data_IF_105961838042
#
_entry.id   IF_105961838042
#
_cell.length_a   1.000
_cell.length_b   1.000
_cell.length_c   1.000
_cell.angle_alpha   90.00
_cell.angle_beta   90.00
_cell.angle_gamma   90.00
#
_symmetry.space_group_name_H-M   'P 1'
#
loop_
_entity.id
_entity.type
_entity.pdbx_description
1 polymer ?
#
# COMPACT_ATOMS: atom_id res chain seq x y z
N UNK A 1 -11.94 8.99 5.56
CA UNK A 1 -12.81 7.90 4.81
C UNK A 1 -12.30 7.19 4.73
N UNK A 2 -12.75 5.81 4.67
CA UNK A 2 -12.36 4.40 4.70
C UNK A 2 -12.45 3.97 3.53
N UNK A 3 -11.55 3.10 2.51
CA UNK A 3 -12.19 2.54 1.27
C UNK A 3 -12.16 1.17 1.85
N UNK A 4 -13.50 0.38 1.04
CA UNK A 4 -13.67 -1.01 1.33
C UNK A 4 -13.59 -1.64 -0.12
N UNK A 5 -14.28 -0.77 -0.94
CA UNK A 5 -14.34 -1.70 -2.46
C UNK A 5 -13.43 -1.39 -3.27
N UNK A 6 -12.99 -2.89 -3.44
CA UNK A 6 -11.69 -3.28 -3.92
C UNK A 6 -11.25 -2.44 -5.25
N UNK A 7 -12.63 -2.17 -6.15
CA UNK A 7 -12.40 -1.82 -7.28
C UNK A 7 -12.28 -0.47 -7.54
N UNK A 8 -13.05 0.63 -6.75
CA UNK A 8 -12.71 2.05 -6.18
C UNK A 8 -11.37 2.29 -5.67
N UNK A 9 -10.55 1.39 -4.72
CA UNK A 9 -9.48 1.24 -4.20
C UNK A 9 -8.66 1.09 -5.35
N UNK A 10 -8.30 0.04 -6.02
CA UNK A 10 -7.87 -0.24 -7.38
C UNK A 10 -7.74 0.75 -8.29
N UNK A 11 -9.09 1.20 -8.37
CA UNK A 11 -8.50 2.67 -9.64
C UNK A 11 -8.14 4.09 -8.68
N UNK A 12 -8.00 3.88 -7.32
CA UNK A 12 -7.91 5.09 -7.00
C UNK A 12 -5.82 5.04 -7.32
N UNK A 13 -5.78 3.50 -6.75
CA UNK A 13 -4.04 3.00 -6.94
C UNK A 13 -3.89 3.24 -8.11
N UNK A 14 -4.62 2.93 -9.60
CA UNK A 14 -4.10 2.94 -10.58
C UNK A 14 -3.83 4.28 -11.16
N UNK A 15 -4.54 5.05 -10.69
CA UNK A 15 -4.80 6.66 -11.20
C UNK A 15 -3.64 7.21 -10.67
N UNK A 16 -3.43 6.90 -9.57
CA UNK A 16 -2.64 7.69 -8.10
C UNK A 16 -3.73 9.09 -8.18
N UNK A 17 -4.93 8.90 -7.81
CA UNK A 17 -5.99 9.47 -7.65
C UNK A 17 -6.28 9.50 -5.69
N UNK A 18 -5.48 9.35 -4.80
CA UNK A 18 -5.55 9.43 -4.09
C UNK A 18 -5.66 10.46 -3.33
N UNK A 19 -6.64 10.18 -2.13
CA UNK A 19 -6.91 12.02 -1.40
C UNK A 19 -6.33 12.00 -0.11
N UNK A 20 -6.31 13.14 0.74
CA UNK A 20 -6.16 13.34 2.14
C UNK A 20 -7.59 12.85 3.24
N UNK A 21 -8.53 12.67 2.16
CA UNK A 21 -9.84 11.64 2.54
C UNK A 21 -9.88 10.61 2.99
N UNK A 22 -8.71 9.73 2.49
CA UNK A 22 -8.35 8.52 2.57
C UNK A 22 -7.58 8.15 3.60
N UNK A 23 -8.46 7.86 5.29
CA UNK A 23 -7.38 7.65 6.10
C UNK A 23 -7.14 5.98 6.23
N UNK A 24 -7.76 5.03 5.40
CA UNK A 24 -7.25 3.59 6.08
C UNK A 24 -7.32 2.92 4.35
N UNK A 25 -6.95 2.13 4.03
CA UNK A 25 -7.12 0.87 2.32
C UNK A 25 -6.95 -0.34 3.31
N UNK A 26 -7.90 -1.15 3.00
CA UNK A 26 -7.96 -2.42 3.09
C UNK A 26 -8.77 -3.40 1.95
N UNK A 27 -7.51 -3.70 0.93
CA UNK A 27 -7.88 -4.51 -0.32
C UNK A 27 -6.85 -5.86 -0.28
N UNK A 28 -7.99 -6.69 -1.09
CA UNK A 28 -7.27 -8.05 -1.67
C UNK A 28 -6.93 -7.55 -3.14
N UNK A 29 -5.27 -8.15 -3.24
CA UNK A 29 -5.14 -7.31 -4.27
C UNK A 29 -4.34 -9.00 -4.64
N UNK A 30 -5.43 -9.75 -4.67
CA UNK A 30 -4.83 -11.11 -5.20
C UNK A 30 -5.50 -10.91 -6.88
N UNK A 31 -6.11 -10.45 -7.32
CA UNK A 31 -6.99 -9.96 -8.65
C UNK A 31 -6.04 -8.93 -9.20
N UNK A 32 -5.39 -8.11 -8.84
CA UNK A 32 -5.12 -6.49 -8.83
C UNK A 32 -3.45 -7.01 -9.45
N UNK A 33 -3.38 -6.59 -10.82
CA UNK A 33 -2.40 -6.97 -11.83
C UNK A 33 -2.07 -5.13 -12.18
N UNK A 34 -1.08 -4.46 -11.71
CA UNK A 34 -0.75 -3.10 -12.13
C UNK A 34 0.76 -3.01 -11.22
N UNK A 35 1.62 -1.63 -12.21
CA UNK A 35 2.47 -1.22 -11.96
C UNK A 35 2.22 0.30 -10.83
N UNK A 36 2.40 0.34 -9.24
CA UNK A 36 2.37 1.56 -8.94
C UNK A 36 2.91 2.45 -9.35
N UNK A 37 2.99 3.76 -9.38
CA UNK A 37 3.89 4.85 -9.35
C UNK A 37 4.66 5.08 -7.92
N UNK A 38 6.04 5.41 -7.87
CA UNK A 38 6.43 5.66 -6.59
C UNK A 38 5.89 6.78 -5.64
N UNK A 39 4.60 7.63 -6.59
CA UNK A 39 4.34 8.60 -5.49
C UNK A 39 2.46 7.85 -5.22
N UNK A 40 2.33 6.97 -5.58
CA UNK A 40 0.81 6.46 -5.51
C UNK A 40 0.74 6.61 -3.70
N UNK A 41 0.92 6.99 -2.84
CA UNK A 41 0.52 7.31 -1.71
C UNK A 41 1.22 8.60 -0.91
N UNK A 42 1.57 9.41 -1.96
CA UNK A 42 2.39 10.77 -1.72
C UNK A 42 1.18 11.76 -1.27
N UNK A 43 -0.03 11.85 -1.88
CA UNK A 43 -1.27 12.41 -1.59
C UNK A 43 -2.12 12.20 -0.64
N UNK A 44 -1.95 11.46 0.10
CA UNK A 44 -2.57 10.37 1.43
C UNK A 44 -2.35 10.46 2.84
N UNK A 45 -2.05 11.75 2.71
CA UNK A 45 -1.10 12.43 4.04
C UNK A 45 -1.77 12.12 5.05
N UNK A 46 -3.14 11.97 5.53
CA UNK A 46 -3.77 10.94 6.63
C UNK A 46 -3.96 9.41 6.74
N UNK A 47 -3.37 8.76 5.75
CA UNK A 47 -3.37 7.76 5.69
C UNK A 47 -2.59 7.01 7.03
N UNK A 48 -3.60 6.45 7.55
CA UNK A 48 -3.49 5.93 8.64
C UNK A 48 -3.30 4.04 8.81
N UNK A 49 -3.91 4.05 7.95
CA UNK A 49 -4.39 2.09 7.99
C UNK A 49 -4.34 1.46 6.64
N UNK A 50 -3.05 0.66 6.04
CA UNK A 50 -2.74 0.14 4.69
C UNK A 50 -2.97 -1.31 4.97
N UNK A 51 -3.74 -2.19 4.51
CA UNK A 51 -3.91 -3.70 4.50
C UNK A 51 -4.09 -4.29 3.08
N UNK A 52 -2.80 -4.58 2.31
CA UNK A 52 -2.69 -5.20 0.95
C UNK A 52 -2.30 -6.61 1.57
N UNK A 53 -3.48 -7.25 1.25
CA UNK A 53 -3.47 -8.82 1.19
C UNK A 53 -4.12 -9.94 0.40
N UNK A 54 -3.55 -10.75 -0.22
CA UNK A 54 -3.95 -11.93 -0.90
C UNK A 54 -4.70 -13.18 -0.58
N UNK A 55 -5.87 -13.30 -0.90
CA UNK A 55 -7.22 -14.02 -0.56
C UNK A 55 -6.45 -15.39 -1.31
N UNK A 56 -6.12 -15.57 -2.62
CA UNK A 56 -5.61 -16.80 -3.41
C UNK A 56 -4.51 -17.05 -3.13
N UNK A 57 -4.48 -18.99 -2.69
CA UNK A 57 -3.60 -19.52 -2.33
C UNK A 57 -2.02 -19.33 -3.19
N UNK A 58 -1.98 -18.31 -4.18
CA UNK A 58 -0.82 -18.37 -4.70
C UNK A 58 0.29 -17.04 -4.66
N UNK A 59 1.04 -17.29 -3.67
CA UNK A 59 2.30 -16.32 -3.47
C UNK A 59 2.62 -15.70 -4.02
N UNK A 60 1.48 -14.59 -5.27
CA UNK A 60 2.01 -14.32 -6.13
C UNK A 60 1.24 -12.70 -6.02
N UNK A 61 1.21 -11.47 -5.64
CA UNK A 61 0.70 -10.51 -5.39
C UNK A 61 1.30 -9.75 -6.75
N UNK A 62 0.35 -9.49 -7.55
CA UNK A 62 0.43 -8.63 -8.76
C UNK A 62 0.58 -6.80 -8.66
N UNK A 63 1.17 -6.44 -7.80
CA UNK A 63 1.53 -5.30 -7.07
C UNK A 63 3.25 -5.33 -7.79
N UNK A 64 3.37 -4.61 -8.82
CA UNK A 64 4.87 -4.52 -8.96
C UNK A 64 5.27 -2.91 -8.82
N UNK A 65 6.25 -2.53 -8.35
CA UNK A 65 6.95 -1.44 -7.96
C UNK A 65 8.48 -1.06 -8.50
N UNK A 66 8.36 -1.45 -9.74
CA UNK A 66 10.03 -1.53 -10.48
C UNK A 66 10.51 -0.20 -10.57
N UNK A 67 10.05 1.10 -9.74
CA UNK A 67 10.71 2.47 -9.66
C UNK A 67 10.60 2.34 -7.95
N UNK A 68 9.97 1.50 -7.29
CA UNK A 68 10.00 1.53 -5.86
C UNK A 68 9.18 2.53 -5.13
N UNK A 69 8.98 2.89 -4.36
CA UNK A 69 7.97 3.86 -3.58
C UNK A 69 8.72 5.08 -2.98
N UNK A 70 8.59 6.37 -3.33
CA UNK A 70 9.02 7.42 -2.81
C UNK A 70 9.20 7.78 -1.34
N UNK A 71 8.00 7.47 -1.13
CA UNK A 71 7.43 7.56 0.64
C UNK A 71 6.59 6.83 1.07
N UNK A 72 6.42 6.38 2.19
CA UNK A 72 4.94 6.56 2.89
C UNK A 72 4.33 7.34 3.51
N UNK A 73 2.97 7.27 3.75
CA UNK A 73 2.57 8.82 4.31
C UNK A 73 3.31 8.67 6.20
N UNK A 74 3.26 9.69 6.37
CA UNK A 74 3.86 9.49 7.95
C UNK A 74 2.74 9.37 9.15
N UNK A 75 1.39 9.65 8.67
CA UNK A 75 0.56 9.59 9.73
C UNK A 75 0.17 7.50 9.84
N UNK A 76 0.97 6.99 9.19
CA UNK A 76 0.95 5.03 8.86
C UNK A 76 1.02 5.19 9.94
N UNK A 77 0.24 4.39 10.60
CA UNK A 77 -0.15 3.11 12.19
C UNK A 77 0.39 1.81 11.98
N UNK A 78 -0.64 1.33 10.95
CA UNK A 78 -0.31 0.40 11.00
C UNK A 78 0.11 -0.06 9.17
N UNK A 79 0.88 -1.48 8.98
CA UNK A 79 1.37 -1.69 7.87
C UNK A 79 1.05 -2.86 7.36
N UNK A 80 0.41 -3.33 6.66
CA UNK A 80 -0.14 -4.89 6.35
C UNK A 80 -0.20 -5.11 5.27
N UNK A 81 0.98 -5.34 4.48
CA UNK A 81 1.34 -5.71 3.03
C UNK A 81 1.87 -6.94 2.71
N UNK A 82 1.25 -7.87 2.21
CA UNK A 82 1.48 -9.31 1.82
C UNK A 82 1.88 -9.23 0.51
N UNK A 83 3.37 -10.16 0.72
CA UNK A 83 4.11 -10.33 -0.62
C UNK A 83 4.93 -8.38 -0.82
N UNK A 84 5.29 -7.56 -0.61
CA UNK A 84 5.91 -6.30 -0.79
C UNK A 84 6.92 -6.63 -1.28
N UNK A 85 7.16 -5.75 -2.41
CA UNK A 85 8.19 -6.34 -3.58
C UNK A 85 9.35 -5.59 -3.56
N UNK A 86 9.68 -4.93 -2.75
CA UNK A 86 10.78 -4.27 -2.28
C UNK A 86 11.16 -4.60 -1.16
N UNK A 87 12.70 -4.42 -1.29
CA UNK A 87 13.85 -5.24 0.08
C UNK A 87 13.63 -4.48 1.03
N UNK A 88 13.60 -3.00 1.33
CA UNK A 88 13.36 -2.29 2.17
C UNK A 88 12.29 -1.04 1.73
N UNK A 89 11.92 0.00 2.95
CA UNK A 89 10.70 0.79 3.20
C UNK A 89 11.75 1.96 2.78
N UNK A 90 10.98 3.00 1.60
CA UNK A 90 10.91 3.92 1.25
C UNK A 90 12.00 5.15 1.71
N UNK A 91 12.64 5.44 1.53
CA UNK A 91 13.95 6.02 2.16
C UNK A 91 13.50 7.22 3.32
N UNK A 92 12.72 7.79 2.19
CA UNK A 92 12.08 9.29 3.07
C UNK A 92 10.92 9.22 4.14
N UNK A 93 10.43 7.62 4.18
CA UNK A 93 9.36 7.20 5.25
C UNK A 93 9.93 7.55 6.71
N UNK A 94 8.83 8.41 7.13
CA UNK A 94 9.41 8.75 9.21
C UNK A 94 8.17 7.46 9.63
N UNK A 95 8.83 6.44 10.16
CA UNK A 95 8.29 5.44 10.54
C UNK A 95 7.57 5.78 12.60
N UNK A 96 7.69 7.11 12.87
CA UNK A 96 7.74 7.39 14.13
C UNK A 96 6.29 6.87 14.51
N UNK A 97 5.40 7.26 14.36
CA UNK A 97 3.80 6.63 14.01
C UNK A 97 3.62 5.40 14.02
N UNK A 98 4.50 4.82 13.38
CA UNK A 98 4.12 3.24 13.01
C UNK A 98 3.83 2.35 14.02
N UNK A 99 2.64 1.43 14.55
CA UNK A 99 2.34 1.31 15.61
C UNK A 99 2.69 -0.51 15.31
N UNK A 100 2.15 -0.79 14.20
CA UNK A 100 2.02 -2.49 13.25
C UNK A 100 2.93 -2.41 12.37
N UNK A 101 3.73 -3.74 11.93
CA UNK A 101 4.02 -3.77 10.70
C UNK A 101 3.85 -5.15 10.63
N UNK A 102 3.31 -5.87 9.62
CA UNK A 102 2.78 -7.49 9.16
C UNK A 102 3.15 -7.31 7.72
N UNK A 103 4.53 -7.88 7.19
CA UNK A 103 4.62 -8.21 6.13
C UNK A 103 5.29 -10.13 5.33
N UNK A 104 4.27 -10.51 5.76
CA UNK A 104 4.55 -12.07 5.75
C UNK A 104 4.95 -11.98 3.96
N UNK A 105 5.90 -12.64 3.13
CA UNK A 105 6.19 -13.36 2.28
C UNK A 105 6.61 -12.04 1.60
N UNK A 106 7.71 -10.71 2.14
CA UNK A 106 7.97 -9.76 1.66
C UNK A 106 9.59 -10.14 1.32
N UNK A 107 9.97 -9.51 0.35
CA UNK A 107 11.37 -9.66 -0.51
C UNK A 107 12.19 -8.94 0.91
N UNK A 108 11.70 -8.06 1.98
CA UNK A 108 12.63 -7.19 2.40
C UNK A 108 13.24 -8.25 4.06
#
# INVERSE_FOLDING_TARGET
SRLWDSNDIANVLKNNSGTDAIEGIFMDASELTCELSPTVFSEMHRLRLLKLYSSTSGNECKLNLPQGLDTLPDELRLLHWENYPLKYLPQKFNPENLVEVNMPYSKM
#
